data_IF_610655575854
#
_entry.id   IF_610655575854
#
_cell.length_a   1.000
_cell.length_b   1.000
_cell.length_c   1.000
_cell.angle_alpha   90.00
_cell.angle_beta   90.00
_cell.angle_gamma   90.00
#
_symmetry.space_group_name_H-M   'P 1'
#
loop_
_entity.id
_entity.type
_entity.pdbx_description
1 polymer ?
#
# COMPACT_ATOMS: atom_id res chain seq x y z
N UNK A 1 7.82 -15.10 4.57
CA UNK A 1 8.47 -14.48 5.29
C UNK A 1 9.03 -15.17 6.54
N UNK A 2 10.42 -15.84 6.27
CA UNK A 2 11.17 -16.68 6.97
C UNK A 2 11.63 -16.61 8.66
N UNK A 3 10.92 -17.00 9.45
CA UNK A 3 11.35 -16.85 10.94
C UNK A 3 12.67 -15.77 11.43
N UNK A 4 12.08 -15.02 11.92
CA UNK A 4 13.09 -14.14 12.42
C UNK A 4 13.80 -14.62 13.68
N UNK A 5 14.80 -15.23 13.61
CA UNK A 5 15.43 -16.15 14.63
C UNK A 5 16.45 -14.79 15.37
N UNK A 6 17.08 -14.00 15.04
CA UNK A 6 18.16 -12.96 15.45
C UNK A 6 17.52 -12.56 16.77
N UNK A 7 18.31 -12.94 18.05
CA UNK A 7 18.61 -12.54 19.34
C UNK A 7 19.06 -11.03 19.14
N UNK A 8 18.76 -10.44 18.42
CA UNK A 8 19.24 -8.67 18.06
C UNK A 8 17.53 -8.10 17.69
N UNK A 9 17.52 -7.11 18.94
CA UNK A 9 16.01 -6.19 18.63
C UNK A 9 16.31 -5.39 17.52
N UNK A 10 16.65 -6.08 16.32
CA UNK A 10 16.75 -4.94 15.11
C UNK A 10 15.38 -4.57 15.06
N UNK A 11 14.73 -3.21 14.80
CA UNK A 11 13.57 -2.59 14.34
C UNK A 11 12.84 -3.10 13.07
N UNK A 12 12.94 -4.04 12.81
CA UNK A 12 13.24 -4.86 11.58
C UNK A 12 11.73 -5.46 11.50
N UNK A 13 10.68 -4.43 10.65
CA UNK A 13 9.88 -4.82 9.95
C UNK A 13 9.99 -5.53 9.30
N UNK A 14 9.06 -6.71 8.73
CA UNK A 14 9.16 -7.84 7.75
C UNK A 14 8.74 -6.49 6.08
N UNK A 15 8.01 -5.67 6.92
CA UNK A 15 8.01 -5.05 5.61
C UNK A 15 7.46 -3.52 6.69
N UNK A 16 7.76 -2.77 6.41
CA UNK A 16 7.87 -1.03 7.16
C UNK A 16 6.44 -0.47 6.64
N UNK A 17 6.29 0.58 7.89
CA UNK A 17 5.12 1.10 6.87
C UNK A 17 5.01 1.60 5.90
N UNK A 18 4.00 1.52 4.91
CA UNK A 18 3.69 1.72 3.80
C UNK A 18 2.29 1.90 3.44
N UNK A 19 1.96 2.79 2.55
CA UNK A 19 0.11 2.65 1.54
C UNK A 19 0.91 1.96 0.55
N UNK A 20 -0.31 1.27 -0.10
CA UNK A 20 -0.53 0.81 -1.42
C UNK A 20 -0.49 2.10 -2.25
N UNK A 21 -0.07 1.52 -3.89
CA UNK A 21 0.32 2.35 -5.13
C UNK A 21 -1.46 3.11 -5.33
N UNK A 22 -2.13 1.96 -5.81
CA UNK A 22 -2.75 1.77 -6.97
C UNK A 22 -4.52 1.76 -6.64
N UNK A 23 -5.30 1.03 -6.69
CA UNK A 23 -7.23 0.57 -6.13
C UNK A 23 -6.61 -0.15 -5.08
N UNK A 24 -7.13 -1.50 -5.67
CA UNK A 24 -7.32 -2.48 -3.83
C UNK A 24 -6.42 -3.19 -4.30
N UNK A 25 -5.93 -3.64 -2.94
CA UNK A 25 -5.37 -4.77 -2.41
C UNK A 25 -5.96 -6.01 -1.90
N UNK A 26 -6.07 -7.15 -2.67
CA UNK A 26 -6.96 -8.27 -1.82
C UNK A 26 -5.78 -9.27 -1.44
N UNK A 27 -5.92 -9.42 -0.47
CA UNK A 27 -4.78 -10.48 0.45
C UNK A 27 -5.52 -11.17 1.03
N UNK A 28 -4.34 -12.07 0.70
CA UNK A 28 -5.04 -13.76 1.24
C UNK A 28 -3.68 -14.08 2.54
N UNK A 29 -4.13 -14.40 3.22
CA UNK A 29 -3.44 -14.24 4.76
C UNK A 29 -3.42 -16.07 5.11
N UNK A 30 -2.17 -16.45 5.37
CA UNK A 30 -2.12 -17.57 6.39
C UNK A 30 -2.63 -17.44 7.36
N UNK A 31 -1.84 -18.52 8.87
CA UNK A 31 -2.95 -18.65 10.12
C UNK A 31 -2.01 -17.71 10.64
N UNK A 32 -0.41 -17.36 10.57
CA UNK A 32 0.32 -16.84 11.39
C UNK A 32 0.34 -15.43 11.46
N UNK A 33 -0.13 -14.79 10.85
CA UNK A 33 -0.97 -12.98 11.12
C UNK A 33 0.28 -12.00 10.60
N UNK A 34 0.14 -11.39 12.23
CA UNK A 34 1.42 -10.06 11.51
C UNK A 34 1.26 -8.61 10.77
N UNK A 35 0.54 -9.16 9.96
CA UNK A 35 0.20 -6.96 9.45
C UNK A 35 -1.00 -6.73 10.28
N UNK A 36 -0.14 -5.51 10.27
CA UNK A 36 -0.54 -3.77 11.32
C UNK A 36 -1.55 -3.15 10.34
N UNK A 37 -2.46 -2.69 10.58
CA UNK A 37 -3.10 -1.23 9.97
C UNK A 37 -3.23 -0.07 10.83
N UNK A 38 -2.67 1.21 10.34
CA UNK A 38 -2.85 2.14 10.66
C UNK A 38 -4.54 2.99 10.70
N UNK A 39 -4.90 3.03 12.06
CA UNK A 39 -6.38 3.61 11.81
C UNK A 39 -6.18 5.14 12.43
N UNK A 40 -7.20 5.64 12.46
CA UNK A 40 -7.32 7.16 12.82
C UNK A 40 -7.04 6.88 14.76
N UNK A 41 -7.05 6.13 15.40
CA UNK A 41 -7.19 5.79 17.04
C UNK A 41 -5.72 5.08 16.54
N UNK A 42 -5.24 4.37 15.94
CA UNK A 42 -3.61 4.03 16.44
C UNK A 42 -3.53 2.61 15.51
N UNK A 43 -2.10 1.78 15.64
CA UNK A 43 -2.31 0.61 15.04
C UNK A 43 -3.19 -0.38 15.64
N UNK A 44 -3.69 -1.26 14.57
CA UNK A 44 -4.42 -2.65 15.22
C UNK A 44 -3.67 -3.67 14.40
N UNK A 45 -4.46 -4.96 15.03
CA UNK A 45 -3.65 -6.14 14.16
C UNK A 45 -4.61 -6.27 13.28
N UNK A 46 -4.61 -6.87 11.71
CA UNK A 46 -5.58 -7.34 11.39
C UNK A 46 -5.10 -8.97 11.46
N UNK A 47 -5.78 -9.87 12.56
CA UNK A 47 -5.40 -11.24 12.25
C UNK A 47 -6.04 -12.01 11.45
N UNK A 48 -5.46 -12.75 11.08
CA UNK A 48 -6.32 -14.05 9.90
C UNK A 48 -7.46 -14.90 10.31
N UNK A 49 -8.48 -14.56 9.56
CA UNK A 49 -9.76 -15.04 9.65
C UNK A 49 -9.45 -16.19 8.30
N UNK A 50 -10.24 -17.86 8.79
CA UNK A 50 -9.95 -18.50 8.13
C UNK A 50 -11.47 -17.98 6.92
N UNK A 51 -11.09 -18.70 5.83
CA UNK A 51 -11.74 -18.05 4.40
C UNK A 51 -12.00 -17.11 4.08
N UNK A 52 -11.25 -15.98 4.46
CA UNK A 52 -11.51 -14.40 4.48
C UNK A 52 -10.23 -13.80 3.52
N UNK A 53 -10.32 -12.85 3.12
CA UNK A 53 -9.52 -12.16 2.28
C UNK A 53 -9.20 -10.70 3.47
N UNK A 54 -8.18 -9.75 3.30
CA UNK A 54 -8.15 -8.54 4.02
C UNK A 54 -8.22 -7.50 2.39
N UNK A 55 -8.81 -6.72 3.13
CA UNK A 55 -9.16 -5.74 1.66
C UNK A 55 -8.83 -4.25 1.82
N UNK A 56 -8.03 -3.61 1.55
CA UNK A 56 -7.21 -2.36 1.31
C UNK A 56 -7.36 -1.29 -0.11
N UNK A 57 -7.43 -0.10 0.74
CA UNK A 57 -7.58 0.70 -0.92
C UNK A 57 -6.04 1.14 -0.51
N UNK A 58 -5.82 1.35 -2.14
CA UNK A 58 -4.34 2.32 -2.64
C UNK A 58 -4.43 3.49 -2.87
N UNK A 59 -3.61 4.11 -3.25
CA UNK A 59 -3.75 5.94 -3.37
C UNK A 59 -4.20 6.03 -4.35
N UNK A 60 -4.53 5.23 -5.52
CA UNK A 60 -4.94 5.83 -6.63
C UNK A 60 -6.31 6.31 -6.01
N UNK A 61 -7.22 4.90 -5.62
CA UNK A 61 -8.52 5.26 -5.33
C UNK A 61 -8.60 6.28 -4.03
N UNK A 62 -7.70 6.89 -3.38
CA UNK A 62 -7.94 7.52 -2.64
C UNK A 62 -7.73 9.03 -3.46
N UNK A 63 -7.03 9.01 -4.37
CA UNK A 63 -7.16 10.34 -5.18
C UNK A 63 -8.30 10.31 -5.69
N UNK A 64 -8.80 8.92 -6.21
CA UNK A 64 -9.98 9.59 -7.02
C UNK A 64 -11.39 10.01 -6.35
N UNK A 65 -11.23 9.56 -4.81
CA UNK A 65 -12.35 9.56 -4.27
C UNK A 65 -11.75 11.02 -3.14
N UNK A 66 -10.76 11.93 -3.77
CA UNK A 66 -10.48 12.94 -3.02
C UNK A 66 -10.29 12.29 -1.32
N UNK A 67 -9.72 12.21 -0.76
CA UNK A 67 -9.29 11.55 0.33
C UNK A 67 -10.43 10.96 0.94
N UNK A 68 -12.10 11.04 1.10
CA UNK A 68 -13.22 9.82 1.17
C UNK A 68 -12.95 8.64 1.37
N UNK A 69 -11.94 7.86 0.52
CA UNK A 69 -11.92 6.61 1.04
C UNK A 69 -9.91 6.41 1.22
N UNK A 70 -9.95 5.98 2.12
CA UNK A 70 -8.30 6.40 2.44
C UNK A 70 -7.56 4.99 2.42
N UNK A 71 -6.47 5.35 1.65
CA UNK A 71 -5.26 4.69 1.41
C UNK A 71 -4.36 4.50 2.97
N UNK A 72 -4.55 3.46 3.53
CA UNK A 72 -4.49 3.14 5.28
C UNK A 72 -3.10 2.92 5.50
N UNK A 73 -2.25 3.56 6.10
CA UNK A 73 -0.79 3.08 6.37
C UNK A 73 -0.92 1.34 6.54
N UNK A 74 -0.41 0.50 6.57
CA UNK A 74 0.05 -0.64 7.04
C UNK A 74 1.75 -0.93 6.91
N UNK A 75 1.78 -2.24 7.80
CA UNK A 75 3.32 -2.73 8.27
C UNK A 75 2.86 -4.24 8.49
N UNK A 76 4.28 -5.05 8.37
CA UNK A 76 4.30 -6.28 8.94
C UNK A 76 5.31 -6.92 9.97
N UNK A 77 4.95 -7.17 10.82
CA UNK A 77 5.95 -8.02 11.64
C UNK A 77 6.10 -9.47 10.93
N UNK A 78 7.33 -9.62 11.30
CA UNK A 78 7.78 -11.08 11.27
C UNK A 78 7.28 -11.84 12.17
N UNK A 79 7.14 -13.32 12.13
CA UNK A 79 6.93 -14.18 13.02
C UNK A 79 8.69 -15.10 13.65
N UNK A 80 8.94 -14.89 15.04
CA UNK A 80 10.14 -15.71 15.79
C UNK A 80 10.30 -17.04 15.21
N UNK A 81 9.56 -18.27 15.01
CA UNK A 81 8.71 -19.19 15.01
C UNK A 81 8.49 -19.77 14.23
N UNK A 82 8.04 -19.28 13.35
CA UNK A 82 6.54 -20.19 11.99
C UNK A 82 6.97 -19.05 10.81
N UNK A 83 7.51 -19.52 9.38
CA UNK A 83 7.33 -19.22 8.49
C UNK A 83 5.80 -18.46 7.94
N UNK A 84 5.82 -17.58 7.20
CA UNK A 84 4.47 -16.69 7.54
C UNK A 84 4.28 -16.40 5.75
N UNK A 85 3.92 -16.95 5.34
CA UNK A 85 2.78 -16.99 3.49
C UNK A 85 2.05 -15.92 3.67
N UNK A 86 1.94 -15.17 2.52
CA UNK A 86 1.04 -14.03 2.47
C UNK A 86 1.21 -13.71 0.98
N UNK A 87 -0.18 -13.68 0.39
CA UNK A 87 -0.75 -13.53 -1.20
C UNK A 87 -1.05 -12.37 -0.97
N UNK A 88 -0.36 -11.26 -1.82
CA UNK A 88 -1.44 -9.86 -2.52
C UNK A 88 -0.81 -10.07 -3.69
N UNK A 89 -2.44 -10.09 -3.91
CA UNK A 89 -3.24 -9.11 -5.57
C UNK A 89 -3.61 -7.80 -5.49
N UNK A 90 -2.91 -6.91 -6.32
CA UNK A 90 -2.94 -5.88 -6.79
C UNK A 90 -3.83 -5.40 -8.20
N UNK A 91 -5.13 -4.85 -7.68
CA UNK A 91 -5.79 -4.92 -8.68
C UNK A 91 -5.70 -3.19 -9.07
N UNK A 92 -5.49 -2.80 -10.30
CA UNK A 92 -5.11 -1.18 -10.31
C UNK A 92 -5.52 -1.00 -12.19
N UNK A 93 -5.54 0.63 -11.58
CA UNK A 93 -5.58 0.67 -13.24
C UNK A 93 -4.79 0.17 -14.52
N UNK A 94 -4.99 0.65 -15.91
CA UNK A 94 -4.32 0.42 -16.59
C UNK A 94 -3.02 1.38 -16.89
N UNK A 95 -1.96 0.68 -17.53
CA UNK A 95 -0.66 1.64 -17.49
C UNK A 95 -0.59 3.32 -18.25
N UNK A 96 -1.52 3.60 -18.98
CA UNK A 96 -1.79 4.78 -19.69
C UNK A 96 -2.82 5.29 -19.27
N UNK A 97 -3.48 4.30 -18.15
CA UNK A 97 -4.69 5.39 -17.69
C UNK A 97 -4.26 6.87 -16.48
N UNK A 98 -5.13 7.83 -17.38
CA UNK A 98 -5.18 8.87 -16.03
C UNK A 98 -6.32 8.74 -15.15
N UNK A 99 -5.29 8.98 -13.99
CA UNK A 99 -6.86 8.80 -12.77
C UNK A 99 -7.16 10.01 -12.26
N UNK A 100 -8.27 10.56 -12.37
CA UNK A 100 -9.23 11.51 -12.09
C UNK A 100 -10.06 11.36 -11.18
N UNK A 101 -10.19 12.87 -10.28
CA UNK A 101 -11.03 12.92 -9.48
C UNK A 101 -12.73 12.19 -10.26
N UNK A 102 -13.45 11.24 -8.91
CA UNK A 102 -14.83 11.29 -9.48
C UNK A 102 -15.32 12.27 -8.69
N UNK A 103 -16.79 12.58 -9.31
CA UNK A 103 -17.47 13.49 -8.53
C UNK A 103 -18.58 12.78 -7.57
N UNK A 104 -18.16 12.83 -6.42
CA UNK A 104 -18.87 12.65 -5.17
C UNK A 104 -19.52 14.18 -4.86
N UNK A 105 -20.84 14.02 -3.79
CA UNK A 105 -21.46 14.82 -3.16
C UNK A 105 -20.26 15.17 -2.15
N UNK A 106 -20.89 16.85 -1.34
CA UNK A 106 -20.26 17.58 -0.65
C UNK A 106 -18.92 17.75 -0.70
N UNK A 107 -17.93 18.85 0.66
CA UNK A 107 -17.00 18.95 0.30
C UNK A 107 -16.10 17.83 0.84
N UNK A 108 -14.92 17.85 0.19
CA UNK A 108 -13.75 16.51 0.39
C UNK A 108 -13.50 17.27 1.56
N UNK A 109 -12.29 16.08 2.31
CA UNK A 109 -12.04 16.62 3.45
C UNK A 109 -10.38 17.11 3.22
N UNK A 110 -9.82 18.01 4.23
CA UNK A 110 -8.93 18.23 3.71
C UNK A 110 -7.55 17.64 3.57
N UNK A 111 -6.24 18.17 2.88
CA UNK A 111 -5.75 17.13 2.60
C UNK A 111 -5.13 16.77 3.52
N UNK A 112 -3.99 15.71 3.53
CA UNK A 112 -3.54 14.83 4.51
C UNK A 112 -2.11 14.27 3.96
N UNK A 113 -1.52 15.07 3.20
CA UNK A 113 -0.37 14.94 2.67
C UNK A 113 1.06 15.45 3.90
N UNK A 114 0.68 16.27 4.97
CA UNK A 114 1.61 15.85 6.28
C UNK A 114 1.64 15.19 7.08
N UNK A 115 0.45 14.16 6.91
CA UNK A 115 0.22 13.22 7.88
C UNK A 115 0.69 11.94 7.41
N UNK A 116 0.93 11.72 5.73
CA UNK A 116 0.96 10.48 4.92
C UNK A 116 2.42 10.30 5.17
N UNK A 117 2.96 8.77 4.85
CA UNK A 117 4.56 8.36 5.58
C UNK A 117 5.47 8.73 4.74
N UNK A 118 5.10 9.44 3.25
CA UNK A 118 5.75 9.92 2.36
C UNK A 118 5.64 11.42 2.05
N UNK A 119 5.17 11.85 2.58
CA UNK A 119 4.56 13.08 2.64
C UNK A 119 4.28 13.86 1.53
N UNK A 120 3.82 12.95 0.22
CA UNK A 120 3.24 12.94 -0.64
C UNK A 120 1.72 13.79 -0.65
N UNK A 121 1.49 14.86 -1.32
CA UNK A 121 -0.11 15.15 -1.82
C UNK A 121 -0.75 14.11 -2.84
N UNK A 122 -1.16 13.19 -2.49
CA UNK A 122 -2.33 12.62 -3.85
C UNK A 122 -2.71 13.41 -5.10
N UNK A 123 -3.52 14.52 -4.24
CA UNK A 123 -4.49 15.65 -5.55
C UNK A 123 -3.37 16.21 -6.47
N UNK A 124 -2.22 16.29 -5.96
CA UNK A 124 -1.59 16.82 -7.15
C UNK A 124 -0.64 16.23 -8.29
N UNK A 125 -1.02 14.86 -7.93
CA UNK A 125 -0.55 13.96 -8.97
C UNK A 125 -1.22 14.59 -10.22
N UNK A 126 -0.38 13.96 -11.64
CA UNK A 126 -0.15 14.35 -12.70
C UNK A 126 0.45 13.07 -13.77
N UNK A 127 -0.02 12.93 -14.64
CA UNK A 127 -0.13 12.43 -15.56
C UNK A 127 -0.62 10.84 -15.88
N UNK A 128 0.44 9.58 -15.74
CA UNK A 128 -0.46 8.35 -16.11
C UNK A 128 -0.54 7.47 -14.83
N UNK A 129 -1.37 6.07 -14.89
CA UNK A 129 -1.07 5.68 -13.36
C UNK A 129 0.44 4.94 -13.52
N UNK A 130 0.99 4.95 -14.76
CA UNK A 130 2.12 4.26 -15.52
C UNK A 130 3.47 4.54 -14.90
N UNK A 131 3.53 6.30 -15.28
CA UNK A 131 4.09 7.05 -14.97
C UNK A 131 4.78 7.07 -13.21
N UNK A 132 2.85 7.34 -12.19
CA UNK A 132 3.19 7.68 -10.87
C UNK A 132 3.69 6.26 -10.33
N UNK A 133 3.43 4.97 -10.70
CA UNK A 133 3.86 3.48 -10.15
C UNK A 133 5.12 3.74 -10.75
N UNK A 134 5.76 3.95 -11.69
CA UNK A 134 7.01 4.11 -12.17
C UNK A 134 8.43 4.55 -11.29
N UNK A 135 7.56 6.05 -10.91
CA UNK A 135 8.13 6.58 -9.75
C UNK A 135 8.65 6.37 -8.00
N UNK A 136 7.53 5.32 -8.24
CA UNK A 136 7.42 4.26 -7.06
C UNK A 136 8.59 3.60 -6.89
N UNK A 137 8.45 2.56 -8.00
CA UNK A 137 9.36 1.54 -8.05
C UNK A 137 10.61 1.26 -8.46
N UNK A 138 11.04 2.27 -9.16
CA UNK A 138 11.91 2.66 -10.27
C UNK A 138 13.66 2.43 -9.73
N UNK A 139 13.54 3.15 -8.68
CA UNK A 139 15.05 3.15 -7.62
C UNK A 139 15.49 1.41 -7.12
N UNK A 140 14.36 0.41 -7.46
CA UNK A 140 14.39 -1.08 -6.52
C UNK A 140 14.49 -1.60 -7.52
N UNK A 141 14.12 -0.96 -8.52
CA UNK A 141 14.36 -2.47 -9.92
C UNK A 141 14.68 -1.54 -11.28
N UNK A 142 16.07 -1.16 -11.52
CA UNK A 142 16.95 -0.47 -12.12
C UNK A 142 16.69 -1.30 -13.71
N UNK A 143 16.68 -2.32 -13.50
CA UNK A 143 16.65 -3.29 -14.95
C UNK A 143 15.68 -3.21 -16.21
N UNK A 144 14.53 -2.86 -14.93
CA UNK A 144 13.25 -3.12 -15.86
C UNK A 144 12.81 -1.52 -16.09
N UNK A 145 13.82 -0.50 -15.56
CA UNK A 145 13.43 0.64 -15.76
C UNK A 145 14.21 0.89 -17.80
N UNK A 146 14.94 0.05 -18.57
CA UNK A 146 14.92 0.65 -19.88
C UNK A 146 14.19 -0.13 -20.89
N UNK A 147 12.85 -1.15 -20.38
CA UNK A 147 12.14 -1.30 -21.03
C UNK A 147 10.59 -0.64 -21.46
N UNK A 148 10.89 0.37 -19.74
CA UNK A 148 9.28 1.53 -19.82
C UNK A 148 10.05 2.10 -20.77
N UNK A 149 11.19 2.55 -20.58
CA UNK A 149 11.78 4.18 -21.67
C UNK A 149 11.86 4.13 -22.93
N UNK A 150 11.44 2.79 -23.51
CA UNK A 150 11.60 2.18 -25.28
C UNK A 150 9.95 1.88 -25.70
N UNK A 151 9.46 2.04 -24.78
CA UNK A 151 7.93 2.21 -25.34
C UNK A 151 7.26 3.89 -25.80
#
# INVERSE_FOLDING_TARGET
YPPDTTDVPTGDWGVAEHSDYGLLTILRQDTVGGLEVRTPHGWIDAAPIPDSFVINLGDMLDRMTAGRYRSTPHRVRPSVDTERLSFPFFFDPGWDAEVRPVPLAGEPPADDAETRWDGTSLRHLSGTYGDYLWSRVSKVFPDQARGVAER
#
